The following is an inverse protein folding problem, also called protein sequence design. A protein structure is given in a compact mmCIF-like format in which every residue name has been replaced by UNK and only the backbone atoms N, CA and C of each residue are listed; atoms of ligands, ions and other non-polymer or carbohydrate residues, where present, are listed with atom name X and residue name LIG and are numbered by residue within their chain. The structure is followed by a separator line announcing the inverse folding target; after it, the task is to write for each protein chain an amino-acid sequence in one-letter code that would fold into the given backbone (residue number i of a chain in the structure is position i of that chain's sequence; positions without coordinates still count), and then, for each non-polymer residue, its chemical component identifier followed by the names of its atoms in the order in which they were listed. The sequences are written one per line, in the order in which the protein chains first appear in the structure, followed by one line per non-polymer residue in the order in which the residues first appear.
data_IF_280787821613
#
_entry.id   IF_280787821613
#
_cell.length_a   1.000
_cell.length_b   1.000
_cell.length_c   1.000
_cell.angle_alpha   90.00
_cell.angle_beta   90.00
_cell.angle_gamma   90.00
#
_symmetry.space_group_name_H-M   'P 1'
#
loop_
_entity.id
_entity.type
_entity.pdbx_description
1 polymer ?
#
# COMPACT_ATOMS: atom_id res chain seq x y z
N UNK A 1 -41.93 29.41 -45.58
CA UNK A 1 -42.29 30.26 -45.12
C UNK A 1 -40.24 30.89 -45.52
N UNK A 2 -39.83 31.53 -46.15
CA UNK A 2 -38.70 31.91 -46.46
C UNK A 2 -38.29 33.11 -45.84
N UNK A 3 -36.67 33.54 -45.56
CA UNK A 3 -36.28 34.36 -44.52
C UNK A 3 -36.21 35.31 -45.46
N UNK A 4 -37.16 36.92 -44.76
CA UNK A 4 -37.14 37.87 -45.50
C UNK A 4 -36.03 39.11 -45.62
N UNK A 5 -34.70 38.45 -44.76
CA UNK A 5 -33.64 38.85 -45.00
C UNK A 5 -32.76 38.81 -46.04
N UNK A 6 -33.12 37.62 -47.20
CA UNK A 6 -32.30 37.07 -48.25
C UNK A 6 -32.52 37.74 -49.47
N UNK A 7 -33.27 38.96 -49.40
CA UNK A 7 -34.20 40.28 -50.30
C UNK A 7 -33.05 41.12 -50.04
N UNK A 8 -32.66 41.14 -48.70
CA UNK A 8 -31.72 42.47 -48.36
C UNK A 8 -30.39 42.05 -49.26
N UNK A 9 -30.21 42.19 -50.44
CA UNK A 9 -28.96 42.58 -51.53
C UNK A 9 -27.39 42.69 -50.81
N UNK A 10 -26.71 41.68 -49.67
CA UNK A 10 -25.56 41.29 -49.54
C UNK A 10 -25.32 39.79 -49.67
N UNK A 11 -26.04 39.38 -50.57
CA UNK A 11 -25.13 37.90 -51.39
C UNK A 11 -23.82 38.41 -51.91
N UNK A 12 -22.26 37.79 -52.07
CA UNK A 12 -21.41 38.08 -52.29
C UNK A 12 -21.85 38.35 -54.52
N UNK A 13 -22.37 39.46 -55.09
CA UNK A 13 -21.87 39.84 -56.55
C UNK A 13 -21.13 39.07 -56.87
N UNK A 14 -19.68 39.03 -56.69
CA UNK A 14 -18.65 38.90 -56.84
C UNK A 14 -18.10 37.50 -56.99
N UNK A 15 -19.49 36.68 -57.19
CA UNK A 15 -19.25 34.90 -57.61
C UNK A 15 -18.10 35.03 -58.65
N UNK A 16 -17.82 36.06 -59.45
CA UNK A 16 -16.81 35.72 -60.80
C UNK A 16 -15.61 36.13 -61.08
N UNK A 17 -15.00 36.52 -59.57
CA UNK A 17 -13.69 36.28 -59.69
C UNK A 17 -13.21 35.02 -60.52
N UNK A 18 -13.32 35.35 -62.11
CA UNK A 18 -12.72 34.48 -63.03
C UNK A 18 -11.28 34.09 -62.12
N UNK A 19 -10.98 32.59 -61.75
CA UNK A 19 -9.63 32.79 -61.21
C UNK A 19 -8.57 32.66 -62.18
N UNK A 20 -7.72 33.53 -62.33
CA UNK A 20 -6.89 33.84 -62.94
C UNK A 20 -6.05 32.68 -63.53
N UNK A 21 -5.79 32.42 -64.63
CA UNK A 21 -4.98 31.26 -65.05
C UNK A 21 -3.59 31.58 -64.99
N UNK A 22 -2.98 30.78 -64.13
CA UNK A 22 -1.48 30.54 -63.57
C UNK A 22 -0.62 31.09 -64.45
N UNK A 23 0.16 31.91 -63.88
CA UNK A 23 1.10 33.16 -64.61
C UNK A 23 2.22 32.13 -65.19
N UNK A 24 2.35 32.67 -66.58
CA UNK A 24 3.14 32.02 -68.08
C UNK A 24 4.82 31.61 -67.03
N UNK A 25 5.28 30.82 -67.42
CA UNK A 25 6.68 30.07 -66.87
C UNK A 25 7.49 31.48 -67.31
N UNK A 26 8.15 31.78 -66.08
CA UNK A 26 9.68 32.44 -66.60
C UNK A 26 10.63 32.40 -66.07
N UNK A 27 11.45 31.42 -67.08
CA UNK A 27 12.66 30.93 -66.10
C UNK A 27 13.90 31.85 -66.27
N UNK A 28 14.45 32.43 -64.87
CA UNK A 28 15.57 33.29 -64.65
C UNK A 28 16.86 32.40 -65.82
N UNK A 29 17.57 32.76 -66.88
CA UNK A 29 18.90 32.64 -67.03
C UNK A 29 19.66 33.19 -65.93
N UNK A 30 20.85 31.97 -66.62
CA UNK A 30 22.35 32.32 -65.07
C UNK A 30 22.61 31.93 -66.09
N UNK A 31 24.32 33.28 -65.65
CA UNK A 31 25.59 33.52 -66.40
C UNK A 31 26.66 32.55 -65.68
N UNK A 32 26.28 31.76 -64.57
CA UNK A 32 27.01 30.47 -64.58
C UNK A 32 27.70 29.72 -65.35
N UNK A 33 28.94 29.93 -65.56
CA UNK A 33 29.84 28.81 -66.35
C UNK A 33 29.85 27.28 -66.01
N UNK A 34 29.24 27.46 -64.83
CA UNK A 34 29.60 25.72 -64.28
C UNK A 34 28.18 24.52 -64.45
N UNK A 35 28.60 23.64 -65.15
CA UNK A 35 27.94 22.49 -65.23
C UNK A 35 27.27 21.32 -65.01
N UNK A 36 28.63 21.48 -63.58
CA UNK A 36 28.12 20.42 -62.68
C UNK A 36 27.13 20.67 -61.71
N UNK A 37 26.51 19.59 -61.19
CA UNK A 37 26.03 19.49 -59.78
C UNK A 37 26.57 19.10 -59.02
N UNK A 38 27.03 20.04 -58.52
CA UNK A 38 28.04 19.43 -57.79
C UNK A 38 27.59 20.77 -56.64
N UNK A 39 27.65 20.63 -55.23
CA UNK A 39 27.42 21.80 -54.23
C UNK A 39 28.81 22.46 -54.16
N UNK A 40 28.77 24.00 -53.95
CA UNK A 40 30.08 25.14 -54.47
C UNK A 40 30.81 24.57 -53.17
N UNK A 41 32.26 24.84 -52.85
CA UNK A 41 33.20 24.50 -51.64
C UNK A 41 33.04 25.15 -50.56
N UNK A 42 32.16 26.11 -50.62
CA UNK A 42 31.49 26.50 -49.52
C UNK A 42 30.50 26.19 -48.66
N UNK A 43 29.81 25.02 -49.43
CA UNK A 43 28.99 24.29 -48.77
C UNK A 43 29.26 23.37 -47.82
N UNK A 44 30.45 23.42 -46.87
CA UNK A 44 30.92 22.38 -46.22
C UNK A 44 30.36 22.65 -44.50
N UNK A 45 30.00 21.52 -44.41
CA UNK A 45 29.24 20.97 -43.19
C UNK A 45 30.09 21.00 -41.82
N UNK A 46 31.25 21.08 -41.69
CA UNK A 46 32.09 21.82 -40.76
C UNK A 46 32.24 22.65 -40.66
N UNK A 47 31.90 23.63 -41.39
CA UNK A 47 31.35 25.45 -40.59
C UNK A 47 30.07 25.44 -40.13
N UNK A 48 29.36 24.65 -39.74
CA UNK A 48 28.08 24.40 -39.37
C UNK A 48 28.51 24.81 -37.78
N UNK A 49 27.23 25.78 -37.81
CA UNK A 49 27.33 26.35 -35.81
C UNK A 49 26.51 25.27 -35.16
N UNK A 50 27.32 24.21 -34.52
CA UNK A 50 26.52 23.37 -33.68
C UNK A 50 25.55 24.52 -32.71
N UNK A 51 25.26 24.96 -32.16
CA UNK A 51 24.73 25.48 -30.89
C UNK A 51 23.94 26.93 -31.77
N UNK A 52 23.61 26.96 -33.11
CA UNK A 52 22.78 27.81 -33.23
C UNK A 52 21.79 28.25 -33.01
N UNK A 53 20.83 29.33 -32.70
CA UNK A 53 19.96 29.30 -31.32
C UNK A 53 18.59 28.33 -32.01
N UNK A 54 18.07 27.59 -31.56
CA UNK A 54 16.38 26.77 -31.59
C UNK A 54 15.96 27.75 -31.18
N UNK A 55 14.28 27.59 -31.79
CA UNK A 55 12.97 27.33 -31.33
C UNK A 55 12.93 26.88 -29.52
N UNK A 56 12.75 27.27 -28.43
CA UNK A 56 11.83 25.87 -27.37
C UNK A 56 10.84 26.25 -26.97
N UNK A 57 10.52 25.27 -26.10
CA UNK A 57 8.92 25.27 -25.65
C UNK A 57 8.06 25.14 -26.16
N UNK A 58 7.04 25.65 -26.61
CA UNK A 58 5.69 26.01 -27.64
C UNK A 58 5.99 25.88 -29.09
N UNK A 59 7.03 27.29 -28.88
CA UNK A 59 7.58 27.50 -30.18
C UNK A 59 8.97 26.55 -31.23
N UNK A 60 9.29 25.56 -30.50
CA UNK A 60 10.11 24.37 -30.75
C UNK A 60 8.69 23.42 -30.90
N UNK A 61 7.94 23.29 -30.34
CA UNK A 61 6.68 22.25 -30.60
C UNK A 61 6.05 22.03 -32.10
N UNK A 62 5.93 23.50 -32.54
CA UNK A 62 4.69 24.19 -33.83
C UNK A 62 6.02 24.03 -35.29
N UNK A 63 7.10 24.31 -34.95
CA UNK A 63 8.27 24.74 -35.48
C UNK A 63 8.72 23.36 -36.17
N UNK A 64 9.25 22.23 -35.21
CA UNK A 64 9.67 20.84 -35.37
C UNK A 64 9.02 20.20 -36.29
N UNK A 65 9.46 19.70 -37.49
CA UNK A 65 9.06 19.49 -38.44
C UNK A 65 8.80 17.87 -38.45
N UNK A 66 9.25 17.16 -37.93
CA UNK A 66 9.78 15.54 -37.54
C UNK A 66 8.21 15.40 -36.46
N UNK A 67 7.89 16.60 -35.51
CA UNK A 67 6.69 15.93 -34.54
C UNK A 67 5.17 15.68 -35.14
N UNK A 68 4.28 15.10 -34.93
CA UNK A 68 3.30 15.12 -35.11
C UNK A 68 2.55 13.92 -35.92
N UNK A 69 0.93 13.54 -36.07
CA UNK A 69 0.44 12.95 -36.82
C UNK A 69 0.81 12.20 -38.03
N UNK A 70 1.03 13.37 -39.24
CA UNK A 70 1.49 13.38 -40.64
C UNK A 70 2.93 11.97 -40.62
N UNK A 71 3.87 12.65 -39.82
CA UNK A 71 5.14 11.75 -39.44
C UNK A 71 5.12 10.53 -39.13
N UNK A 72 4.37 10.11 -38.31
CA UNK A 72 4.27 9.05 -37.23
C UNK A 72 3.12 8.43 -38.17
N UNK A 73 2.13 8.58 -38.97
CA UNK A 73 1.69 7.60 -40.07
C UNK A 73 2.44 7.66 -40.94
N UNK A 74 3.69 8.25 -41.67
CA UNK A 74 4.23 7.78 -42.57
C UNK A 74 5.51 6.62 -42.23
N UNK A 75 6.00 6.25 -41.16
CA UNK A 75 6.69 5.26 -40.38
C UNK A 75 6.17 4.25 -40.12
N UNK A 76 6.78 2.95 -40.64
CA UNK A 76 6.35 1.92 -40.28
C UNK A 76 5.89 1.40 -38.62
N UNK A 77 5.54 0.53 -38.25
CA UNK A 77 5.26 0.33 -36.75
C UNK A 77 6.56 -0.84 -36.31
N UNK A 78 6.82 -0.66 -35.49
CA UNK A 78 8.20 -1.28 -34.96
C UNK A 78 7.58 -3.13 -34.69
N UNK A 79 8.06 -3.94 -35.49
CA UNK A 79 7.63 -5.65 -35.91
C UNK A 79 7.48 -6.27 -34.48
N UNK A 80 7.61 -5.61 -33.02
CA UNK A 80 7.34 -6.06 -31.25
C UNK A 80 6.20 -5.34 -31.41
N UNK A 81 5.30 -4.76 -32.31
CA UNK A 81 4.02 -3.89 -32.21
C UNK A 81 2.70 -5.62 -32.91
N UNK A 82 3.41 -5.55 -33.77
CA UNK A 82 2.22 -7.07 -34.84
C UNK A 82 2.50 -8.11 -34.41
N UNK A 83 3.99 -8.61 -34.13
CA UNK A 83 4.32 -9.91 -33.76
C UNK A 83 3.59 -10.24 -31.99
N UNK A 84 2.20 -10.87 -32.65
CA UNK A 84 1.51 -12.06 -32.11
C UNK A 84 2.54 -13.18 -31.60
N UNK A 85 3.32 -13.16 -30.46
CA UNK A 85 3.72 -13.06 -29.69
C UNK A 85 3.62 -11.95 -28.13
N UNK A 86 2.53 -11.80 -28.25
CA UNK A 86 2.02 -12.31 -26.36
C UNK A 86 2.63 -13.48 -26.23
N UNK A 87 3.89 -13.18 -25.67
CA UNK A 87 4.50 -14.50 -24.94
C UNK A 87 3.20 -14.52 -23.82
N UNK A 88 2.38 -14.98 -23.48
CA UNK A 88 0.96 -15.05 -23.44
C UNK A 88 1.67 -16.38 -22.11
N UNK A 89 1.91 -16.40 -21.02
CA UNK A 89 2.08 -17.22 -20.17
C UNK A 89 2.16 -18.33 -20.36
N UNK A 90 1.11 -19.02 -21.45
CA UNK A 90 1.30 -20.48 -22.00
C UNK A 90 2.50 -20.56 -22.22
N UNK A 91 3.54 -20.50 -22.34
CA UNK A 91 5.11 -21.17 -22.78
C UNK A 91 5.40 -21.53 -21.54
N UNK A 92 4.75 -21.69 -20.08
CA UNK A 92 4.76 -22.48 -19.32
C UNK A 92 3.93 -22.93 -18.31
N UNK A 93 2.88 -22.79 -19.12
CA UNK A 93 1.62 -24.57 -18.88
C UNK A 93 1.79 -25.27 -18.89
N UNK A 94 2.48 -26.14 -20.18
CA UNK A 94 2.98 -27.06 -20.55
C UNK A 94 3.75 -27.88 -19.81
N UNK A 95 4.93 -27.54 -18.62
CA UNK A 95 5.56 -27.78 -17.51
C UNK A 95 5.11 -27.46 -16.16
N UNK A 96 3.83 -27.25 -15.38
CA UNK A 96 2.98 -26.68 -14.84
C UNK A 96 3.67 -27.94 -13.79
N UNK A 97 2.87 -29.27 -13.85
CA UNK A 97 2.95 -30.49 -13.75
C UNK A 97 4.42 -31.11 -13.34
N UNK A 98 5.76 -30.99 -14.07
CA UNK A 98 6.84 -30.84 -13.82
C UNK A 98 7.53 -30.11 -12.78
N UNK A 99 7.59 -30.65 -11.61
CA UNK A 99 8.54 -30.15 -10.79
C UNK A 99 9.61 -29.43 -11.22
N UNK A 100 9.92 -28.56 -11.05
CA UNK A 100 11.77 -27.29 -11.37
C UNK A 100 12.65 -27.75 -10.27
N UNK A 101 12.10 -28.23 -9.11
CA UNK A 101 12.87 -27.67 -7.73
C UNK A 101 14.00 -28.81 -7.97
N UNK A 102 14.20 -29.67 -8.81
CA UNK A 102 14.89 -30.69 -8.58
C UNK A 102 15.29 -31.83 -7.28
N UNK A 103 13.97 -31.45 -6.11
CA UNK A 103 14.70 -31.93 -5.25
C UNK A 103 12.94 -32.94 -5.53
N UNK A 104 13.27 -33.90 -4.93
CA UNK A 104 12.16 -35.12 -4.68
C UNK A 104 11.76 -35.96 -3.21
N UNK A 105 10.95 -35.90 -2.82
CA UNK A 105 10.78 -36.21 -1.06
C UNK A 105 11.12 -37.94 -1.28
N UNK A 106 11.40 -38.84 -0.01
CA UNK A 106 11.64 -39.90 -0.02
C UNK A 106 10.57 -40.67 0.69
N UNK A 107 9.65 -41.63 0.00
CA UNK A 107 8.52 -42.20 0.86
C UNK A 107 9.37 -42.08 2.25
N UNK A 108 10.27 -42.66 2.84
CA UNK A 108 11.06 -43.02 4.17
C UNK A 108 10.24 -41.55 5.46
N UNK A 109 10.43 -40.00 4.79
CA UNK A 109 10.44 -38.79 5.12
C UNK A 109 8.79 -38.61 5.58
N UNK A 110 8.15 -39.25 4.24
CA UNK A 110 6.70 -38.75 3.85
C UNK A 110 6.09 -39.55 5.25
N UNK A 111 6.79 -40.73 5.30
CA UNK A 111 5.83 -42.05 6.27
C UNK A 111 6.02 -41.43 7.70
N UNK A 112 7.36 -40.90 8.29
CA UNK A 112 7.64 -40.41 9.08
C UNK A 112 6.62 -38.95 9.63
N UNK A 113 6.51 -38.52 8.78
CA UNK A 113 5.89 -37.29 9.04
C UNK A 113 3.94 -37.27 9.07
N UNK A 114 3.66 -38.12 7.90
CA UNK A 114 2.34 -38.60 7.78
C UNK A 114 1.79 -40.17 8.73
N UNK A 115 2.49 -40.23 8.61
CA UNK A 115 2.22 -42.31 9.31
C UNK A 115 2.47 -42.87 8.03
N UNK A 116 2.34 -44.32 7.82
CA UNK A 116 2.58 -45.35 6.86
C UNK A 116 0.87 -46.19 7.36
N UNK A 117 0.01 -46.37 6.24
CA UNK A 117 -0.83 -47.59 6.31
C UNK A 117 -0.34 -48.42 7.37
N UNK A 118 1.01 -49.33 7.04
CA UNK A 118 1.17 -50.53 7.70
C UNK A 118 1.28 -50.50 8.96
N UNK A 119 1.25 -49.51 9.87
CA UNK A 119 1.34 -48.65 10.99
C UNK A 119 0.01 -48.55 12.01
N UNK A 120 -0.80 -48.57 10.90
CA UNK A 120 -2.57 -47.86 10.99
C UNK A 120 -2.92 -48.48 12.55
N UNK A 121 -2.93 -49.57 12.82
CA UNK A 121 -3.39 -50.39 14.04
C UNK A 121 -2.77 -50.27 15.39
N UNK A 122 -1.12 -49.89 15.24
CA UNK A 122 -0.61 -49.73 16.25
C UNK A 122 -0.91 -48.59 16.57
N UNK A 123 -1.00 -47.22 15.48
CA UNK A 123 -1.52 -45.84 15.99
C UNK A 123 -3.36 -45.73 16.11
N UNK A 124 -3.97 -46.85 15.80
CA UNK A 124 -5.06 -46.60 16.42
C UNK A 124 -5.43 -46.88 18.03
N UNK A 125 -4.66 -48.34 18.13
CA UNK A 125 -4.96 -48.46 20.10
C UNK A 125 -4.02 -47.46 20.50
N UNK A 126 -2.57 -47.05 19.94
CA UNK A 126 -2.41 -45.78 20.98
C UNK A 126 -3.42 -44.58 21.06
N UNK A 127 -3.73 -44.39 20.11
CA UNK A 127 -4.50 -43.32 20.15
C UNK A 127 -6.28 -43.69 21.01
N UNK A 128 -6.48 -44.86 21.02
CA UNK A 128 -7.76 -44.91 21.90
C UNK A 128 -7.18 -45.04 23.30
N UNK A 129 -5.57 -45.47 23.49
CA UNK A 129 -5.73 -45.26 25.20
C UNK A 129 -5.33 -43.70 25.26
N UNK A 130 -4.50 -42.81 24.15
CA UNK A 130 -4.67 -41.60 24.63
C UNK A 130 -6.37 -41.01 24.72
N UNK A 131 -6.98 -41.48 24.32
CA UNK A 131 -8.39 -41.08 24.36
C UNK A 131 -8.85 -41.41 25.67
N UNK A 132 -8.64 -42.48 26.45
CA UNK A 132 -9.28 -43.11 27.53
C UNK A 132 -8.14 -42.71 28.65
N UNK A 133 -7.14 -41.45 28.32
CA UNK A 133 -6.38 -41.08 29.23
C UNK A 133 -6.89 -40.29 29.59
N UNK A 134 -7.30 -39.11 28.52
CA UNK A 134 -8.05 -37.80 28.98
C UNK A 134 -9.72 -38.07 29.36
N UNK A 135 -10.10 -39.11 28.86
CA UNK A 135 -11.44 -39.61 29.54
C UNK A 135 -11.16 -39.32 31.25
N UNK A 136 -10.03 -40.11 31.88
CA UNK A 136 -9.37 -40.36 32.98
C UNK A 136 -9.36 -38.73 33.24
N UNK A 137 -8.45 -38.28 32.86
CA UNK A 137 -8.44 -36.96 33.58
C UNK A 137 -9.18 -36.05 33.07
N UNK A 138 -10.35 -35.98 32.25
CA UNK A 138 -11.58 -35.10 32.63
C UNK A 138 -11.93 -35.41 33.89
N UNK A 139 -12.33 -37.03 34.09
CA UNK A 139 -12.75 -36.93 35.15
C UNK A 139 -12.31 -36.81 36.56
N UNK A 140 -11.28 -36.51 36.55
CA UNK A 140 -10.33 -36.53 37.34
C UNK A 140 -10.57 -34.83 37.93
N UNK A 141 -10.52 -34.00 36.83
CA UNK A 141 -10.63 -32.80 37.11
C UNK A 141 -12.20 -32.42 37.50
N UNK A 142 -13.10 -32.51 36.97
CA UNK A 142 -14.82 -32.97 37.12
C UNK A 142 -14.89 -33.20 38.77
N UNK A 143 -14.11 -33.92 39.82
CA UNK A 143 -13.64 -33.96 41.20
C UNK A 143 -13.00 -33.52 41.36
N UNK A 144 -13.90 -32.78 41.69
CA UNK A 144 -12.99 -31.00 42.80
C UNK A 144 -12.43 -31.64 44.13
N UNK A 145 -11.33 -30.97 43.94
CA UNK A 145 -10.52 -32.43 45.11
C UNK A 145 -11.24 -31.94 46.20
N UNK A 146 -11.46 -32.60 47.02
CA UNK A 146 -12.41 -32.16 48.35
C UNK A 146 -11.69 -30.99 49.55
N UNK A 147 -12.02 -30.21 49.06
CA UNK A 147 -11.74 -28.80 49.57
C UNK A 147 -10.75 -28.65 50.94
N UNK A 148 -10.17 -29.20 51.70
CA UNK A 148 -9.97 -28.90 53.26
C UNK A 148 -10.36 -27.24 53.01
N UNK A 149 -10.64 -26.54 52.88
CA UNK A 149 -10.90 -25.05 52.92
C UNK A 149 -12.13 -24.92 53.41
N UNK A 150 -11.95 -23.76 54.90
CA UNK A 150 -13.40 -23.36 55.10
C UNK A 150 -13.98 -22.68 54.36
N UNK A 151 -15.61 -22.43 54.69
CA UNK A 151 -15.97 -21.43 53.55
C UNK A 151 -15.52 -20.56 53.93
N UNK A 152 -16.03 -19.40 53.03
CA UNK A 152 -15.31 -17.81 53.03
C UNK A 152 -16.38 -17.30 54.66
N UNK A 153 -17.95 -18.24 54.37
CA UNK A 153 -18.42 -17.71 55.35
C UNK A 153 -18.17 -18.15 57.02
N UNK A 154 -17.64 -19.51 56.87
CA UNK A 154 -17.62 -19.74 57.96
C UNK A 154 -15.80 -19.69 58.20
N UNK A 155 -15.28 -18.82 57.61
CA UNK A 155 -14.00 -17.97 58.03
C UNK A 155 -14.42 -16.26 58.19
N UNK A 156 -15.53 -15.72 57.87
CA UNK A 156 -16.11 -14.74 58.49
C UNK A 156 -16.49 -14.95 59.84
N UNK A 157 -17.10 -16.08 59.80
CA UNK A 157 -18.45 -15.84 61.06
C UNK A 157 -17.38 -16.35 62.58
N UNK A 158 -16.31 -17.20 62.34
CA UNK A 158 -15.21 -17.61 63.14
C UNK A 158 -13.89 -15.80 63.40
N UNK A 159 -13.92 -15.18 62.25
CA UNK A 159 -13.64 -13.83 62.59
C UNK A 159 -14.31 -12.78 63.64
N UNK A 160 -15.47 -12.75 63.23
CA UNK A 160 -16.62 -12.05 63.59
C UNK A 160 -17.10 -12.67 64.94
N UNK A 161 -16.77 -14.02 65.54
CA UNK A 161 -16.91 -14.40 66.98
C UNK A 161 -15.77 -14.43 67.23
N UNK A 162 -14.24 -13.93 67.13
CA UNK A 162 -13.22 -13.48 67.92
C UNK A 162 -13.46 -12.14 68.60
N UNK A 163 -12.80 -12.56 70.11
CA UNK A 163 -13.64 -11.23 71.05
C UNK A 163 -12.81 -10.11 70.89
N UNK A 164 -11.64 -10.26 69.82
CA UNK A 164 -11.02 -8.82 69.36
C UNK A 164 -11.75 -7.49 68.64
N UNK A 165 -12.70 -8.13 67.90
CA UNK A 165 -13.86 -7.38 67.22
C UNK A 165 -15.18 -6.71 68.08
N UNK A 166 -15.00 -7.08 69.31
CA UNK A 166 -16.28 -6.22 69.87
C UNK A 166 -15.85 -4.86 70.61
N UNK A 167 -17.12 -4.02 69.65
CA UNK A 167 -16.63 -2.79 70.17
C UNK A 167 -17.04 -2.28 71.39
N UNK A 168 -16.35 -1.71 71.77
CA UNK A 168 -16.38 -1.11 73.74
C UNK A 168 -18.04 -0.56 73.65
N UNK A 169 -18.74 -1.16 74.48
CA UNK A 169 -19.93 -0.47 74.84
C UNK A 169 -19.77 0.71 75.46
N UNK A 170 -20.33 1.59 74.62
CA UNK A 170 -20.46 3.29 75.38
C UNK A 170 -21.22 3.31 76.84
N UNK A 171 -20.35 3.35 77.93
CA UNK A 171 -20.99 4.34 78.89
C UNK A 171 -21.51 5.77 78.67
N UNK A 172 -22.67 5.47 78.99
CA UNK A 172 -23.27 6.83 79.18
C UNK A 172 -22.74 7.20 80.02
N UNK A 173 -21.95 8.51 79.48
CA UNK A 173 -21.96 9.81 80.35
C UNK A 173 -22.82 10.85 80.73
N UNK A 174 -23.09 11.75 81.45
CA UNK A 174 -24.26 12.85 81.45
C UNK A 174 -23.67 13.74 81.01
N UNK A 175 -24.57 14.38 79.68
CA UNK A 175 -24.43 15.66 79.36
C UNK A 175 -24.16 16.52 80.29
N UNK A 176 -22.75 17.22 80.09
CA UNK A 176 -22.39 18.32 80.51
C UNK A 176 -22.42 19.82 79.38
N UNK A 177 -23.69 20.53 79.70
CA UNK A 177 -23.86 21.66 78.27
C UNK A 177 -23.07 22.89 78.18
N UNK A 178 -22.05 22.71 78.80
CA UNK A 178 -21.37 24.06 78.87
C UNK A 178 -19.80 23.90 78.66
N UNK A 179 -19.56 22.94 77.55
CA UNK A 179 -17.99 23.19 77.17
C UNK A 179 -17.88 23.48 75.59
N UNK A 180 -16.74 24.41 75.16
CA UNK A 180 -16.59 24.96 74.20
C UNK A 180 -16.09 24.19 73.19
N UNK A 181 -15.99 23.39 72.12
CA UNK A 181 -15.49 22.29 71.20
C UNK A 181 -14.35 23.33 70.69
N UNK A 182 -12.71 23.23 71.28
CA UNK A 182 -11.57 23.40 70.56
C UNK A 182 -11.01 22.61 69.46
N UNK A 183 -11.93 22.62 68.31
CA UNK A 183 -11.11 22.22 67.39
C UNK A 183 -9.73 22.17 67.24
N UNK A 184 -9.00 21.49 67.14
CA UNK A 184 -7.37 21.79 66.92
C UNK A 184 -7.26 21.47 65.20
N UNK A 185 -7.11 22.97 65.04
CA UNK A 185 -6.84 23.56 63.17
C UNK A 185 -5.43 22.90 63.29
N UNK A 186 -5.04 21.93 62.13
CA UNK A 186 -3.88 21.40 61.43
C UNK A 186 -3.23 22.46 60.93
N UNK A 187 -2.87 23.48 60.50
CA UNK A 187 -2.00 23.77 59.41
C UNK A 187 -1.18 22.84 58.96
N UNK A 188 -1.09 22.90 58.04
CA UNK A 188 -0.29 22.45 56.79
C UNK A 188 0.61 23.11 57.31
N UNK A 189 2.08 23.04 57.42
CA UNK A 189 3.25 23.71 57.80
C UNK A 189 4.00 23.82 56.36
N UNK A 190 4.02 23.01 55.81
CA UNK A 190 4.89 22.92 54.06
C UNK A 190 3.68 22.18 53.07
N UNK A 191 3.68 22.77 52.04
CA UNK A 191 2.96 22.44 50.39
C UNK A 191 3.87 21.61 50.32
N UNK A 192 3.28 20.15 49.85
CA UNK A 192 4.18 18.90 49.38
C UNK A 192 4.58 19.46 47.76
N UNK A 193 6.06 19.42 47.53
CA UNK A 193 6.56 20.24 46.05
C UNK A 193 6.58 19.35 45.44
N UNK A 194 6.43 18.38 45.10
CA UNK A 194 6.70 17.27 44.22
C UNK A 194 5.55 15.94 44.14
N UNK A 195 4.64 16.57 43.12
CA UNK A 195 3.44 15.24 42.46
C UNK A 195 3.99 14.24 41.87
N UNK A 196 5.21 13.43 42.15
CA UNK A 196 4.82 12.12 41.13
C UNK A 196 4.12 11.97 40.71
N UNK A 197 3.95 12.57 38.86
CA UNK A 197 3.24 12.20 37.53
C UNK A 197 3.11 11.10 37.42
N UNK A 198 2.53 10.17 37.58
CA UNK A 198 2.19 8.69 36.88
C UNK A 198 2.13 9.18 35.62
N UNK A 199 3.08 8.38 34.36
CA UNK A 199 2.66 8.45 33.35
C UNK A 199 2.05 7.26 32.97
N UNK A 200 0.71 7.52 32.57
CA UNK A 200 0.09 6.66 31.84
C UNK A 200 0.07 6.26 31.07
N UNK A 201 0.68 4.96 30.71
CA UNK A 201 0.45 4.66 29.02
C UNK A 201 -0.82 4.15 29.03
N UNK A 202 -1.19 4.81 27.80
CA UNK A 202 -2.22 4.50 27.25
C UNK A 202 -2.37 3.08 26.98
N UNK A 203 -3.06 2.57 27.34
CA UNK A 203 -4.36 0.89 26.94
C UNK A 203 -4.18 1.04 25.45
N UNK A 204 -3.89 0.22 24.50
CA UNK A 204 -4.55 -0.09 23.12
C UNK A 204 -5.66 -0.15 23.42
N UNK A 205 -6.96 0.68 23.23
CA UNK A 205 -8.39 0.21 22.87
C UNK A 205 -7.87 0.15 21.37
N UNK A 206 -9.08 -1.17 21.56
CA UNK A 206 -9.76 -1.77 20.17
C UNK A 206 -10.53 -0.49 19.42
N UNK A 207 -10.20 -0.39 18.38
CA UNK A 207 -10.80 0.82 17.71
C UNK A 207 -11.74 -0.05 16.58
N UNK A 208 -12.84 -0.31 16.96
CA UNK A 208 -13.92 -0.59 15.94
C UNK A 208 -13.64 0.26 14.36
N UNK A 209 -14.18 -0.18 13.28
CA UNK A 209 -14.51 0.47 12.24
C UNK A 209 -15.68 0.45 11.80
N UNK A 210 -16.35 1.02 12.07
CA UNK A 210 -17.66 1.36 11.53
C UNK A 210 -17.86 1.52 9.90
N UNK A 211 -18.56 0.24 9.10
CA UNK A 211 -18.61 1.05 7.34
C UNK A 211 -19.45 0.45 7.45
N UNK A 212 -20.79 1.20 6.71
CA UNK A 212 -21.66 0.93 6.03
C UNK A 212 -21.08 0.24 4.56
N UNK A 213 -21.67 -0.66 4.25
CA UNK A 213 -21.53 -1.44 2.86
C UNK A 213 -22.51 -0.92 2.18
N UNK A 214 -22.76 -0.47 0.95
CA UNK A 214 -23.51 0.04 0.35
C UNK A 214 -22.73 -1.16 -1.14
N UNK A 215 -24.32 -2.45 -1.35
CA UNK A 215 -24.01 -3.26 -2.28
C UNK A 215 -24.58 -2.27 -3.10
N UNK A 216 -23.77 -1.78 -4.43
CA UNK A 216 -24.66 -1.17 -5.39
C UNK A 216 -24.47 -1.93 -6.71
N UNK A 217 -25.35 -3.18 -6.59
CA UNK A 217 -25.98 -4.44 -6.96
C UNK A 217 -27.12 -4.22 -7.85
N UNK A 218 -27.95 -2.94 -8.60
CA UNK A 218 -28.77 -3.09 -9.50
C UNK A 218 -29.10 -1.24 -9.73
N UNK A 219 -28.31 -1.04 -10.46
CA UNK A 219 -28.53 -0.06 -11.09
C UNK A 219 -28.05 -0.14 -13.03
N UNK A 220 -28.51 -1.04 -13.61
CA UNK A 220 -28.96 -1.20 -14.87
C UNK A 220 -28.80 0.26 -16.07
N UNK A 221 -27.99 0.50 -16.80
CA UNK A 221 -28.31 0.91 -18.21
C UNK A 221 -27.95 2.54 -18.25
N UNK A 222 -27.45 3.05 -19.25
CA UNK A 222 -27.26 4.25 -20.14
C UNK A 222 -26.38 5.30 -19.54
N UNK A 223 -25.87 6.27 -20.31
CA UNK A 223 -25.06 6.49 -21.23
C UNK A 223 -23.69 6.82 -20.88
N UNK A 224 -22.29 6.78 -21.65
CA UNK A 224 -21.29 7.69 -21.49
C UNK A 224 -21.11 8.90 -21.80
N UNK A 225 -20.33 9.90 -20.62
CA UNK A 225 -19.80 11.06 -21.62
C UNK A 225 -19.33 12.20 -20.47
N UNK A 226 -18.22 12.42 -19.64
CA UNK A 226 -17.10 13.40 -20.08
C UNK A 226 -15.68 13.55 -19.72
N UNK A 227 -14.84 13.55 -20.41
CA UNK A 227 -13.59 13.78 -19.83
C UNK A 227 -13.44 15.34 -20.16
N UNK A 228 -12.98 15.42 -18.37
CA UNK A 228 -12.27 17.24 -18.11
C UNK A 228 -10.84 17.46 -18.18
N UNK A 229 -10.60 17.37 -18.97
CA UNK A 229 -9.25 17.75 -18.74
C UNK A 229 -9.58 19.15 -18.32
N UNK A 230 -8.62 19.55 -16.94
CA UNK A 230 -8.14 20.74 -16.62
C UNK A 230 -8.05 20.81 -15.14
N UNK A 231 -6.61 20.41 -14.47
CA UNK A 231 -5.89 21.31 -13.38
C UNK A 231 -4.64 20.94 -13.03
N UNK A 232 -3.51 21.24 -13.22
CA UNK A 232 -2.71 21.12 -12.01
C UNK A 232 -1.51 20.25 -11.75
N UNK A 233 -0.58 20.16 -12.56
CA UNK A 233 0.90 20.01 -11.99
C UNK A 233 1.56 20.55 -10.77
N UNK A 234 2.84 20.24 -10.50
CA UNK A 234 3.35 19.32 -10.91
C UNK A 234 4.18 18.13 -9.74
N UNK A 235 4.14 17.15 -9.53
CA UNK A 235 5.23 16.91 -8.55
C UNK A 235 6.07 15.42 -9.21
N UNK A 236 7.04 15.58 -9.58
CA UNK A 236 8.81 14.67 -9.33
C UNK A 236 8.63 13.68 -8.48
N UNK A 237 8.79 12.42 -9.34
CA UNK A 237 8.97 11.49 -8.47
C UNK A 237 10.20 10.43 -8.95
N UNK A 238 10.96 10.71 -9.60
CA UNK A 238 12.09 9.55 -10.23
C UNK A 238 11.75 8.33 -9.24
N UNK A 239 12.04 7.38 -10.19
CA UNK A 239 12.27 6.09 -9.78
C UNK A 239 13.80 5.86 -9.50
N UNK A 240 14.23 5.41 -7.98
CA UNK A 240 15.38 5.33 -7.99
C UNK A 240 15.85 4.07 -8.58
N UNK A 241 17.47 4.95 -8.68
CA UNK A 241 18.40 3.84 -9.79
C UNK A 241 18.80 3.25 -8.49
N UNK A 242 19.14 1.52 -8.89
CA UNK A 242 19.77 0.86 -7.85
C UNK A 242 21.06 1.10 -8.01
N UNK A 243 21.61 1.65 -6.70
CA UNK A 243 22.67 1.73 -6.46
C UNK A 243 23.75 0.47 -6.49
N UNK A 244 24.37 -0.23 -7.58
CA UNK A 244 25.64 -1.27 -7.11
C UNK A 244 26.47 -0.26 -6.13
N UNK A 245 26.92 -1.00 -4.64
CA UNK A 245 27.79 -0.84 -4.20
C UNK A 245 27.82 -1.64 -3.15
N UNK A 246 28.66 -2.43 -2.31
CA UNK A 246 29.70 -3.29 -2.68
C UNK A 246 29.53 -4.37 -1.87
N UNK A 247 30.47 -5.37 -1.91
CA UNK A 247 30.73 -6.09 -1.10
C UNK A 247 30.35 -6.47 0.54
N UNK A 248 28.92 -7.10 0.89
CA UNK A 248 28.85 -7.57 2.19
C UNK A 248 29.41 -8.73 2.12
N UNK A 249 30.69 -8.82 2.96
CA UNK A 249 31.36 -9.56 3.42
C UNK A 249 30.59 -10.40 4.24
N UNK A 250 30.76 -12.09 4.08
CA UNK A 250 30.09 -12.60 4.88
C UNK A 250 30.81 -12.49 6.16
N UNK A 251 29.99 -12.97 7.46
CA UNK A 251 30.41 -13.05 8.75
C UNK A 251 31.28 -13.72 9.08
N UNK A 252 32.58 -13.53 9.25
CA UNK A 252 33.29 -14.39 9.90
C UNK A 252 33.60 -14.94 10.82
N UNK A 253 33.16 -16.29 11.13
CA UNK A 253 33.28 -17.82 12.25
C UNK A 253 33.98 -17.02 13.70
N UNK A 254 33.97 -16.34 14.21
CA UNK A 254 34.96 -15.64 14.98
C UNK A 254 34.36 -15.68 16.60
N UNK A 255 34.74 -16.57 17.49
CA UNK A 255 34.08 -16.93 19.00
C UNK A 255 33.48 -15.90 20.05
N UNK A 256 33.72 -14.84 19.87
CA UNK A 256 32.90 -13.57 19.92
C UNK A 256 31.32 -13.48 19.32
N UNK A 257 30.67 -14.46 18.51
CA UNK A 257 29.22 -14.14 18.18
C UNK A 257 28.99 -15.44 18.57
N UNK A 258 29.25 -16.59 19.36
CA UNK A 258 28.66 -17.63 19.92
C UNK A 258 28.11 -17.00 21.29
N UNK A 259 26.27 -17.44 21.44
CA UNK A 259 26.07 -17.33 22.50
C UNK A 259 26.58 -18.06 23.91
N UNK A 260 26.60 -17.26 24.57
CA UNK A 260 27.55 -18.33 25.85
C UNK A 260 26.41 -18.38 26.72
N UNK A 261 26.08 -20.12 26.78
CA UNK A 261 25.13 -20.54 27.68
C UNK A 261 25.67 -20.11 28.98
N UNK A 262 24.93 -19.14 30.07
CA UNK A 262 25.15 -19.16 31.33
C UNK A 262 23.40 -18.94 31.64
#
# INVERSE_FOLDING_TARGET
MSNPFDLLGNDVEDATIVAPLPPKEIVKHTTSSKKSDVPPPSADPSRANKNRPKPTGNEAALKDRNGGRKNNKARDAPAETTDAKKTSHAARRATDRQSRSGKVDTDKKVRQGWGDNKKEVSDEAAAEADAAAEIEADKATEETPVSNKKSLQDYLNENNSSEFNKAPSAKKVDQLENAELLVKKEEVYAEPTKVKNLKSKQLKSKQYLDFDVSFADDQSAAKPRKFDNNKGGPKRGGKPKASKNAGEQKPAVNAKNFPSLA
#
